data_IF_933611388411
#
_entry.id   IF_933611388411
#
_cell.length_a   1.000
_cell.length_b   1.000
_cell.length_c   1.000
_cell.angle_alpha   90.00
_cell.angle_beta   90.00
_cell.angle_gamma   90.00
#
_symmetry.space_group_name_H-M   'P 1'
#
loop_
_entity.id
_entity.type
_entity.pdbx_description
1 polymer ?
#
# COMPACT_ATOMS: atom_id res chain seq x y z
N UNK A 1 15.82 52.99 48.26
CA UNK A 1 15.12 52.90 46.71
C UNK A 1 15.24 51.35 45.28
N UNK A 2 16.91 51.49 45.55
CA UNK A 2 17.33 50.43 44.35
C UNK A 2 17.28 49.33 44.55
N UNK A 3 17.40 48.97 45.78
CA UNK A 3 17.53 47.61 46.04
C UNK A 3 16.83 46.80 46.11
N UNK A 4 15.42 47.43 46.36
CA UNK A 4 13.77 46.86 46.16
C UNK A 4 13.65 46.40 44.62
N UNK A 5 13.79 47.17 43.79
CA UNK A 5 13.74 47.20 42.68
C UNK A 5 14.62 46.14 41.69
N UNK A 6 16.01 46.19 42.27
CA UNK A 6 16.65 44.92 41.56
C UNK A 6 16.06 43.66 42.00
N UNK A 7 15.87 43.46 43.38
CA UNK A 7 14.92 41.86 43.79
C UNK A 7 14.18 42.19 42.73
N UNK A 8 12.99 42.47 42.49
CA UNK A 8 11.65 42.10 41.55
C UNK A 8 12.04 42.28 40.41
N UNK A 9 13.39 42.60 39.56
CA UNK A 9 13.73 42.67 38.35
C UNK A 9 14.52 41.54 38.15
N UNK A 10 15.16 40.67 39.29
CA UNK A 10 15.63 39.30 39.36
C UNK A 10 14.64 38.43 39.26
N UNK A 11 13.93 38.42 39.90
CA UNK A 11 12.52 37.62 40.02
C UNK A 11 11.72 37.67 38.69
N UNK A 12 11.16 38.83 38.07
CA UNK A 12 10.56 38.58 36.63
C UNK A 12 11.34 38.59 35.68
N UNK A 13 12.83 38.26 35.93
CA UNK A 13 13.33 37.43 34.15
C UNK A 13 14.00 36.31 34.98
N UNK A 14 13.47 35.72 36.00
CA UNK A 14 13.32 33.89 36.29
C UNK A 14 12.38 33.54 35.98
N UNK A 15 11.07 34.23 36.05
CA UNK A 15 9.49 33.97 35.62
C UNK A 15 9.44 33.80 34.02
N UNK A 16 10.61 34.75 33.34
CA UNK A 16 10.54 35.11 31.93
C UNK A 16 11.16 33.86 31.12
N UNK A 17 12.10 33.58 31.59
CA UNK A 17 12.99 32.57 31.27
C UNK A 17 12.29 31.25 31.36
N UNK A 18 11.46 30.88 32.16
CA UNK A 18 11.02 29.23 32.60
C UNK A 18 9.94 29.15 31.13
N UNK A 19 9.24 30.46 30.46
CA UNK A 19 8.03 29.99 30.05
C UNK A 19 8.75 29.74 28.56
N UNK A 20 10.10 29.68 28.16
CA UNK A 20 10.45 29.91 26.95
C UNK A 20 10.53 28.11 27.02
N UNK A 21 11.23 27.13 27.80
CA UNK A 21 11.35 25.86 27.85
C UNK A 21 10.11 24.91 27.73
N UNK A 22 8.91 25.53 27.75
CA UNK A 22 7.81 24.38 27.84
C UNK A 22 6.94 24.14 26.47
N UNK A 23 7.44 25.15 25.81
CA UNK A 23 6.93 25.17 24.22
C UNK A 23 8.09 24.79 23.33
N UNK A 24 9.21 23.81 23.59
CA UNK A 24 9.92 22.91 22.72
C UNK A 24 9.96 21.64 22.79
N UNK A 25 8.80 20.87 22.61
CA UNK A 25 9.05 19.06 22.11
C UNK A 25 7.43 18.74 22.52
N UNK A 26 7.02 19.17 20.95
CA UNK A 26 5.96 17.65 21.13
C UNK A 26 5.17 17.81 19.27
N UNK A 27 6.25 18.45 18.44
CA UNK A 27 5.91 18.36 17.38
C UNK A 27 6.02 17.36 16.40
N UNK A 28 7.61 16.91 16.53
CA UNK A 28 8.26 16.19 15.54
C UNK A 28 8.45 14.29 15.65
N UNK A 29 7.98 14.43 17.05
CA UNK A 29 7.54 12.74 17.34
C UNK A 29 6.34 12.09 16.83
N UNK A 30 5.12 12.85 16.78
CA UNK A 30 3.93 12.37 16.12
C UNK A 30 3.81 12.44 14.92
N UNK A 31 4.80 13.47 13.71
CA UNK A 31 4.72 13.27 12.93
C UNK A 31 5.55 12.12 11.99
N UNK A 32 6.82 12.21 12.95
CA UNK A 32 7.21 10.69 12.66
C UNK A 32 7.23 9.43 12.94
N UNK A 33 6.73 9.67 14.12
CA UNK A 33 5.38 8.12 14.63
C UNK A 33 4.54 7.77 13.17
N UNK A 34 3.70 8.49 13.18
CA UNK A 34 2.87 8.57 12.33
C UNK A 34 3.24 8.22 10.49
N UNK A 35 4.24 8.94 10.17
CA UNK A 35 5.08 8.76 8.87
C UNK A 35 5.95 7.19 9.22
N UNK A 36 6.33 6.71 10.05
CA UNK A 36 6.45 5.30 10.53
C UNK A 36 5.51 4.33 10.11
N UNK A 37 4.46 4.33 11.17
CA UNK A 37 2.82 3.56 11.14
C UNK A 37 3.14 3.40 9.24
N UNK A 38 2.60 4.33 8.65
CA UNK A 38 2.19 4.56 7.14
C UNK A 38 3.04 3.77 6.08
N UNK A 39 4.65 3.57 6.57
CA UNK A 39 5.38 2.79 6.13
C UNK A 39 5.49 1.22 6.74
N UNK A 40 4.42 0.74 7.57
CA UNK A 40 4.67 0.02 8.47
C UNK A 40 4.13 -1.30 7.37
N UNK A 41 4.63 -2.26 6.84
CA UNK A 41 4.58 -3.50 6.12
C UNK A 41 3.51 -4.19 7.72
N UNK A 42 2.34 -4.48 7.08
CA UNK A 42 0.90 -5.28 8.08
C UNK A 42 1.08 -6.42 7.50
N UNK A 43 1.20 -6.67 6.23
CA UNK A 43 0.96 -8.13 5.72
C UNK A 43 2.31 -8.52 5.18
N UNK A 44 2.84 -9.86 5.33
CA UNK A 44 3.84 -10.80 4.29
C UNK A 44 3.87 -12.18 4.18
N UNK A 45 3.45 -12.89 3.01
CA UNK A 45 3.14 -13.72 2.53
C UNK A 45 4.37 -14.55 1.71
N UNK A 46 4.83 -15.22 1.41
CA UNK A 46 5.55 -16.30 0.29
C UNK A 46 4.82 -17.18 -0.41
N UNK A 47 4.83 -17.13 -1.49
CA UNK A 47 4.21 -18.68 -2.21
C UNK A 47 2.93 -18.42 -2.12
N UNK A 48 2.40 -17.42 -2.46
CA UNK A 48 0.91 -17.13 -2.17
C UNK A 48 0.10 -17.77 -3.44
N UNK A 49 -0.88 -18.89 -3.73
CA UNK A 49 -1.91 -18.95 -4.27
C UNK A 49 -3.04 -19.35 -4.10
N UNK A 50 -4.20 -18.18 -4.48
CA UNK A 50 -5.69 -17.91 -4.09
C UNK A 50 -6.23 -18.89 -5.20
N UNK A 51 -7.15 -19.44 -5.06
CA UNK A 51 -8.02 -19.33 -6.37
C UNK A 51 -9.38 -19.31 -5.48
N UNK A 52 -10.27 -18.47 -6.01
CA UNK A 52 -11.62 -18.24 -6.33
C UNK A 52 -12.44 -18.82 -6.91
N UNK A 53 -13.66 -18.56 -6.07
CA UNK A 53 -14.74 -19.85 -6.99
C UNK A 53 -15.64 -18.90 -6.65
N UNK A 54 -16.75 -18.84 -8.09
CA UNK A 54 -17.94 -18.73 -7.71
C UNK A 54 -19.13 -19.68 -7.90
N UNK A 55 -20.11 -19.36 -7.79
CA UNK A 55 -20.85 -20.66 -7.96
C UNK A 55 -20.48 -21.78 -7.88
N UNK A 56 -19.63 -22.32 -7.35
CA UNK A 56 -19.21 -23.96 -7.67
C UNK A 56 -18.01 -23.92 -8.90
N UNK A 57 -17.67 -22.74 -9.31
CA UNK A 57 -16.61 -22.71 -10.25
C UNK A 57 -15.50 -22.11 -10.42
N UNK A 58 -14.46 -22.12 -10.97
CA UNK A 58 -13.68 -21.50 -10.61
C UNK A 58 -13.65 -20.33 -11.64
N UNK A 59 -13.24 -18.97 -11.00
CA UNK A 59 -13.54 -17.28 -11.43
C UNK A 59 -12.21 -17.53 -11.65
N UNK A 60 -11.07 -17.45 -10.58
CA UNK A 60 -9.74 -16.79 -11.12
C UNK A 60 -8.84 -17.95 -10.14
N UNK A 61 -7.54 -17.94 -10.90
CA UNK A 61 -6.35 -18.28 -9.68
C UNK A 61 -5.11 -17.30 -9.87
N UNK A 62 -4.70 -16.88 -8.94
CA UNK A 62 -3.84 -15.76 -8.67
C UNK A 62 -2.64 -16.48 -8.05
N UNK A 63 -1.81 -16.00 -8.63
CA UNK A 63 -0.08 -16.88 -8.41
C UNK A 63 0.68 -15.68 -7.91
N UNK A 64 1.55 -15.32 -6.57
CA UNK A 64 2.77 -14.56 -6.74
C UNK A 64 3.45 -15.31 -5.44
N UNK A 65 4.45 -15.03 -5.61
CA UNK A 65 6.03 -15.62 -4.84
C UNK A 65 6.54 -15.10 -4.13
N UNK A 66 5.72 -13.15 -3.38
CA UNK A 66 5.81 -12.46 -2.51
C UNK A 66 4.71 -12.07 -2.77
N UNK A 67 4.10 -11.34 -1.77
CA UNK A 67 2.98 -9.98 -0.96
C UNK A 67 3.26 -9.15 0.37
N UNK A 68 3.46 -8.19 0.36
CA UNK A 68 3.28 -7.21 0.97
C UNK A 68 2.76 -6.50 1.27
N UNK A 69 2.04 -6.17 2.17
CA UNK A 69 0.84 -5.37 2.30
C UNK A 69 1.05 -4.22 3.85
N UNK A 70 0.31 -3.20 3.24
CA UNK A 70 0.96 -1.71 3.73
C UNK A 70 -0.54 -0.97 4.37
N UNK A 71 -1.36 -1.64 4.96
CA UNK A 71 -2.97 -1.19 5.54
C UNK A 71 -2.85 0.08 5.94
N UNK A 72 -2.09 0.31 6.78
CA UNK A 72 -1.98 1.62 7.71
C UNK A 72 -1.21 3.10 6.87
N UNK A 73 -1.07 2.21 5.32
CA UNK A 73 -0.48 3.91 4.39
C UNK A 73 -1.83 4.34 4.38
N UNK A 74 -1.58 5.96 4.16
CA UNK A 74 -2.49 6.89 3.73
C UNK A 74 -3.06 6.33 2.56
N UNK A 75 -2.89 5.60 1.59
CA UNK A 75 -3.94 4.98 0.82
C UNK A 75 -2.97 3.27 1.01
N UNK A 76 -4.34 2.51 1.44
CA UNK A 76 -3.81 0.85 1.43
C UNK A 76 -3.48 0.48 0.23
N UNK A 77 -2.43 -0.31 0.12
CA UNK A 77 -1.78 -0.87 -1.14
C UNK A 77 -1.61 -2.54 -0.53
N UNK A 78 -1.27 -3.17 -1.68
CA UNK A 78 -0.48 -4.56 -1.62
C UNK A 78 0.05 -4.64 -2.91
N UNK A 79 1.88 -4.73 -2.22
CA UNK A 79 2.56 -5.38 -3.28
C UNK A 79 3.31 -6.04 -3.09
N UNK A 80 3.25 -6.23 -5.02
CA UNK A 80 3.78 -7.58 -5.33
C UNK A 80 5.32 -7.65 -6.23
N UNK A 81 6.40 -7.31 -5.64
CA UNK A 81 7.51 -7.19 -6.06
C UNK A 81 8.39 -8.30 -6.85
N UNK A 82 7.97 -9.90 -6.65
CA UNK A 82 8.41 -10.71 -7.46
C UNK A 82 7.75 -11.11 -8.44
N UNK A 83 6.78 -10.37 -8.64
CA UNK A 83 5.62 -10.63 -9.81
C UNK A 83 4.44 -11.10 -9.95
N UNK A 84 3.72 -11.54 -10.59
CA UNK A 84 2.34 -12.19 -10.65
C UNK A 84 1.77 -13.05 -11.52
N UNK A 85 0.94 -14.28 -11.29
CA UNK A 85 0.30 -14.42 -12.79
C UNK A 85 -1.17 -14.72 -12.34
N UNK A 86 -2.53 -14.40 -12.85
CA UNK A 86 -3.41 -14.14 -13.19
C UNK A 86 -4.08 -14.78 -13.81
N UNK A 87 -4.51 -16.24 -13.50
CA UNK A 87 -5.52 -17.00 -14.93
C UNK A 87 -6.78 -17.15 -14.68
N UNK A 88 -7.74 -16.28 -15.39
CA UNK A 88 -9.10 -16.33 -15.33
C UNK A 88 -10.02 -17.43 -16.49
N UNK A 89 -11.04 -18.03 -15.95
CA UNK A 89 -11.47 -19.56 -16.82
C UNK A 89 -13.38 -18.69 -17.40
N UNK A 90 -13.19 -19.62 -18.18
CA UNK A 90 -14.75 -19.27 -18.98
C UNK A 90 -15.80 -19.82 -18.09
N UNK A 91 -16.66 -19.01 -18.16
CA UNK A 91 -18.41 -19.25 -17.26
C UNK A 91 -18.49 -20.67 -17.34
N UNK A 92 -18.45 -21.16 -19.03
CA UNK A 92 -19.00 -22.83 -19.13
C UNK A 92 -18.10 -23.80 -18.76
N UNK A 93 -16.87 -23.54 -18.36
CA UNK A 93 -16.68 -24.71 -17.98
C UNK A 93 -15.70 -24.84 -16.43
N UNK A 94 -15.45 -25.95 -16.25
CA UNK A 94 -14.73 -25.72 -14.39
C UNK A 94 -13.10 -25.76 -14.65
N UNK A 95 -12.45 -25.76 -15.72
CA UNK A 95 -11.16 -25.75 -16.33
C UNK A 95 -10.61 -25.11 -17.45
N UNK A 96 -11.03 -24.59 -18.13
CA UNK A 96 -11.24 -23.75 -19.56
C UNK A 96 -10.26 -22.49 -19.40
N UNK A 97 -9.58 -21.95 -19.91
CA UNK A 97 -8.94 -21.34 -19.15
C UNK A 97 -9.12 -20.01 -20.15
N UNK A 98 -9.54 -19.17 -19.96
CA UNK A 98 -10.06 -17.41 -20.69
C UNK A 98 -8.73 -16.81 -21.01
N UNK A 99 -8.43 -16.46 -19.78
CA UNK A 99 -7.40 -14.84 -19.81
C UNK A 99 -5.65 -15.57 -19.00
N UNK A 100 -4.86 -15.41 -19.25
CA UNK A 100 -3.55 -15.35 -18.76
C UNK A 100 -3.19 -14.26 -18.69
N UNK A 101 -2.60 -12.72 -17.39
CA UNK A 101 -1.87 -12.37 -17.18
C UNK A 101 -0.60 -12.70 -16.56
N UNK A 102 0.44 -12.62 -16.95
CA UNK A 102 1.49 -12.43 -16.17
C UNK A 102 2.67 -10.31 -16.22
N UNK A 103 3.28 -10.58 -15.12
CA UNK A 103 3.98 -9.20 -14.86
C UNK A 103 5.16 -9.54 -13.81
N UNK A 104 6.18 -8.49 -14.04
CA UNK A 104 7.33 -8.75 -12.76
C UNK A 104 7.12 -7.75 -12.04
N UNK A 105 6.12 -7.09 -11.88
CA UNK A 105 5.50 -6.55 -10.74
C UNK A 105 4.36 -6.15 -10.86
N UNK A 106 3.55 -5.85 -9.54
CA UNK A 106 2.06 -5.29 -9.22
C UNK A 106 1.84 -4.61 -8.14
N UNK A 107 1.11 -3.54 -7.91
CA UNK A 107 0.33 -3.46 -6.88
C UNK A 107 -0.83 -2.82 -6.99
N UNK A 108 -1.71 -3.24 -5.74
CA UNK A 108 -2.69 -3.37 -5.72
C UNK A 108 -3.23 -1.88 -4.60
N UNK A 109 -4.08 -1.29 -5.15
CA UNK A 109 -4.77 -0.26 -4.58
C UNK A 109 -5.93 -0.37 -3.92
N UNK A 110 -6.28 -0.32 -2.62
CA UNK A 110 -7.87 -0.76 -1.80
C UNK A 110 -8.78 -0.24 -2.10
N UNK A 111 -8.55 1.35 -1.49
CA UNK A 111 -9.38 2.12 -1.56
C UNK A 111 -10.32 2.52 -3.14
N UNK A 112 -9.29 2.59 -4.25
CA UNK A 112 -9.45 2.91 -5.81
C UNK A 112 -10.12 1.48 -6.14
N UNK A 113 -9.74 0.13 -5.86
CA UNK A 113 -10.22 -1.01 -6.54
C UNK A 113 -9.45 -1.31 -7.66
N UNK A 114 -8.28 -1.24 -7.86
CA UNK A 114 -6.77 -0.30 -9.11
C UNK A 114 -5.64 -1.74 -8.71
N UNK A 115 -5.69 -2.53 -9.89
CA UNK A 115 -4.58 -2.68 -9.97
C UNK A 115 -3.46 -2.28 -10.97
N UNK A 116 -2.32 -2.15 -10.84
CA UNK A 116 -1.12 -1.14 -11.41
C UNK A 116 -0.19 -2.73 -12.18
N UNK A 117 0.13 -3.29 -13.13
CA UNK A 117 0.94 -4.42 -13.79
C UNK A 117 2.30 -3.44 -14.40
N UNK A 118 3.48 -3.87 -14.45
CA UNK A 118 4.38 -3.17 -14.31
C UNK A 118 5.53 -4.31 -14.88
N UNK A 119 6.40 -4.29 -15.76
CA UNK A 119 7.29 -4.63 -16.44
C UNK A 119 7.10 -6.24 -17.08
N UNK A 120 7.46 -6.61 -18.48
CA UNK A 120 7.00 -7.46 -19.10
C UNK A 120 5.63 -7.86 -19.06
N UNK A 121 4.44 -6.96 -19.23
CA UNK A 121 3.45 -7.35 -18.75
C UNK A 121 2.43 -8.32 -20.00
N UNK A 122 2.12 -9.54 -19.48
CA UNK A 122 2.15 -10.12 -20.67
C UNK A 122 0.50 -10.83 -20.89
N UNK A 123 -0.46 -10.52 -21.29
CA UNK A 123 -1.68 -10.78 -21.43
C UNK A 123 -1.92 -11.55 -22.91
N UNK A 124 -2.65 -12.68 -22.51
CA UNK A 124 -2.45 -14.09 -23.26
C UNK A 124 -3.78 -14.51 -23.27
N UNK A 125 -5.04 -14.68 -24.31
CA UNK A 125 -6.21 -14.95 -24.39
C UNK A 125 -6.49 -16.50 -25.22
N UNK A 126 -7.39 -17.21 -25.06
CA UNK A 126 -7.89 -18.08 -25.21
C UNK A 126 -8.75 -18.63 -26.54
N UNK A 127 -8.64 -17.07 -27.34
CA UNK A 127 -8.95 -16.66 -28.30
C UNK A 127 -7.60 -16.81 -29.79
N UNK A 128 -6.61 -16.78 -28.84
CA UNK A 128 -5.38 -16.20 -29.80
C UNK A 128 -4.92 -14.70 -29.55
N UNK A 129 -5.71 -13.61 -29.17
CA UNK A 129 -4.85 -12.45 -29.00
C UNK A 129 -4.32 -12.47 -28.18
N UNK A 130 -3.15 -11.18 -27.68
CA UNK A 130 -1.84 -11.16 -26.99
C UNK A 130 -1.78 -9.82 -27.08
N UNK A 131 -1.55 -9.46 -25.52
CA UNK A 131 -1.03 -8.14 -25.70
C UNK A 131 0.20 -8.19 -24.45
N UNK A 132 0.91 -7.06 -25.25
CA UNK A 132 2.66 -7.53 -24.47
C UNK A 132 2.91 -6.11 -24.61
N UNK A 133 2.85 -5.60 -22.83
CA UNK A 133 3.15 -3.65 -22.52
C UNK A 133 3.54 -3.67 -21.28
N UNK A 134 4.57 -2.73 -21.13
CA UNK A 134 5.61 -2.48 -19.94
C UNK A 134 4.75 -1.97 -18.80
N UNK A 135 3.61 -1.57 -18.90
CA UNK A 135 2.30 -0.99 -17.87
C UNK A 135 0.96 -1.36 -18.50
N UNK A 136 0.26 -1.75 -17.45
CA UNK A 136 -1.16 -1.70 -17.52
C UNK A 136 -1.79 -1.74 -16.23
N UNK A 137 -2.88 -1.10 -16.51
CA UNK A 137 -3.61 -0.65 -15.28
C UNK A 137 -5.41 -1.21 -15.46
N UNK A 138 -5.52 -1.86 -13.82
CA UNK A 138 -7.07 -2.21 -14.24
C UNK A 138 -7.86 -2.16 -13.18
N UNK A 139 -8.67 -1.58 -13.55
CA UNK A 139 -9.63 -0.89 -12.10
C UNK A 139 -11.17 -1.92 -12.07
N UNK A 140 -11.28 -2.69 -10.76
CA UNK A 140 -12.29 -3.78 -10.43
C UNK A 140 -13.86 -2.96 -10.84
N UNK A 141 -13.69 -2.06 -10.15
CA UNK A 141 -15.04 -1.14 -10.95
C UNK A 141 -15.62 -1.05 -11.69
N UNK A 142 -14.72 -0.85 -12.87
CA UNK A 142 -15.49 -0.27 -14.41
C UNK A 142 -15.62 -1.89 -14.83
N UNK A 143 -16.72 -2.70 -15.16
CA UNK A 143 -16.76 -3.71 -16.10
C UNK A 143 -16.51 -3.13 -17.62
#
# INVERSE_FOLDING_TARGET
MNRVIARYAMVALSVMGSAILLFSCERDEAEDAAASEETMRTEYSENLSIVESQNGRRSYHFVTPLVEGYSLAREPYREFRKGVKITTYKDDSLSTVDVVLTANYAIYYENRKLWEAKGNVVVVKSDGKNLYTQQLFWNQQTK
#
